data_IF_506089631566
#
_entry.id   IF_506089631566
#
_cell.length_a   1.000
_cell.length_b   1.000
_cell.length_c   1.000
_cell.angle_alpha   90.00
_cell.angle_beta   90.00
_cell.angle_gamma   90.00
#
_symmetry.space_group_name_H-M   'P 1'
#
loop_
_entity.id
_entity.type
_entity.pdbx_description
1 polymer ?
#
# COMPACT_ATOMS: atom_id res chain seq x y z
N UNK A 1 55.34 33.42 -39.40
CA UNK A 1 54.05 33.02 -39.02
C UNK A 1 53.36 32.86 -37.90
N UNK A 2 52.38 34.05 -37.55
CA UNK A 2 52.32 34.39 -36.46
C UNK A 2 51.37 33.20 -35.38
N UNK A 3 50.85 33.40 -34.87
CA UNK A 3 50.06 32.16 -33.58
C UNK A 3 48.45 32.85 -33.36
N UNK A 4 47.71 32.17 -33.74
CA UNK A 4 46.38 32.29 -33.48
C UNK A 4 45.68 31.05 -32.70
N UNK A 5 45.17 31.18 -31.58
CA UNK A 5 44.08 30.13 -31.02
C UNK A 5 42.86 31.40 -31.42
N UNK A 6 41.87 30.45 -31.55
CA UNK A 6 40.41 30.84 -31.36
C UNK A 6 39.98 30.79 -30.01
N UNK A 7 39.45 32.18 -29.50
CA UNK A 7 38.97 32.49 -27.92
C UNK A 7 37.27 31.34 -28.03
N UNK A 8 37.11 30.86 -26.89
CA UNK A 8 35.68 31.17 -25.91
C UNK A 8 34.60 31.96 -26.60
N UNK A 9 33.11 31.14 -26.67
CA UNK A 9 31.95 31.71 -26.66
C UNK A 9 31.27 31.05 -25.25
N UNK A 10 30.59 32.15 -24.59
CA UNK A 10 30.46 32.04 -23.13
C UNK A 10 28.75 31.75 -23.31
N UNK A 11 28.29 30.92 -22.38
CA UNK A 11 26.95 30.27 -21.84
C UNK A 11 25.57 30.67 -22.32
N UNK A 12 24.71 30.34 -21.72
CA UNK A 12 24.76 29.57 -20.06
C UNK A 12 24.47 28.50 -20.06
N UNK A 13 25.11 28.11 -18.48
CA UNK A 13 24.30 26.79 -17.71
C UNK A 13 22.81 27.10 -17.09
N UNK A 14 21.83 26.14 -17.74
CA UNK A 14 20.36 26.51 -17.34
C UNK A 14 20.64 25.29 -16.01
N UNK A 15 20.71 26.04 -15.00
CA UNK A 15 20.39 25.20 -13.78
C UNK A 15 19.56 24.31 -13.61
N UNK A 16 19.75 23.39 -13.58
CA UNK A 16 19.03 22.37 -12.77
C UNK A 16 18.43 23.04 -11.39
N UNK A 17 17.54 23.38 -11.41
CA UNK A 17 16.27 23.18 -10.35
C UNK A 17 16.71 22.35 -9.45
N UNK A 18 16.67 22.29 -8.50
CA UNK A 18 16.43 21.24 -7.09
C UNK A 18 14.98 21.04 -7.13
N UNK A 19 14.24 20.77 -7.76
CA UNK A 19 13.02 20.37 -7.70
C UNK A 19 13.03 19.60 -6.03
N UNK A 20 13.40 19.88 -4.97
CA UNK A 20 13.08 19.10 -4.05
C UNK A 20 11.67 18.61 -3.89
N UNK A 21 11.79 16.73 -3.91
CA UNK A 21 10.52 16.73 -4.10
C UNK A 21 10.20 16.49 -2.62
N UNK A 22 8.84 17.06 -1.93
CA UNK A 22 8.58 17.13 -0.65
C UNK A 22 8.70 15.80 -0.29
N UNK A 23 9.45 15.52 1.11
CA UNK A 23 9.62 14.70 1.99
C UNK A 23 8.38 13.50 2.11
N UNK A 24 8.68 12.58 1.45
CA UNK A 24 7.32 11.80 1.37
C UNK A 24 7.89 10.89 3.12
N UNK A 25 6.81 11.19 3.81
CA UNK A 25 6.77 10.53 4.90
C UNK A 25 6.75 8.96 5.08
N UNK A 26 8.18 8.33 5.55
CA UNK A 26 8.38 7.23 4.99
C UNK A 26 7.59 6.12 5.96
N UNK A 27 7.45 4.97 5.13
CA UNK A 27 6.56 3.71 5.41
C UNK A 27 6.18 3.38 7.28
N UNK A 28 5.28 3.56 7.69
CA UNK A 28 5.01 3.25 8.97
C UNK A 28 5.60 2.07 9.63
N UNK A 29 6.05 2.10 10.85
CA UNK A 29 6.65 1.10 11.19
C UNK A 29 5.66 1.05 12.70
N UNK A 30 4.79 1.57 13.21
CA UNK A 30 4.11 1.39 14.97
C UNK A 30 4.58 0.76 15.80
N UNK A 31 6.50 1.25 15.43
CA UNK A 31 7.47 1.30 17.08
C UNK A 31 6.35 0.89 18.10
N UNK A 32 6.30 2.40 18.57
CA UNK A 32 5.25 2.46 19.68
C UNK A 32 4.11 1.32 20.03
N UNK A 33 3.46 0.65 19.24
CA UNK A 33 2.79 -0.30 19.01
C UNK A 33 2.98 -1.78 19.70
N UNK A 34 4.20 -1.97 18.59
CA UNK A 34 5.27 -3.01 19.05
C UNK A 34 6.09 -2.88 20.19
N UNK A 35 6.44 -1.98 20.79
CA UNK A 35 6.70 -1.50 22.35
C UNK A 35 5.60 -1.68 23.30
N UNK A 36 4.96 -1.52 22.92
CA UNK A 36 3.66 -1.38 23.92
C UNK A 36 3.64 -2.86 25.01
N UNK A 37 3.38 -2.33 26.07
CA UNK A 37 3.19 -3.47 27.33
C UNK A 37 2.05 -3.01 27.44
N UNK A 38 1.19 -2.33 27.91
CA UNK A 38 -0.05 -2.07 28.18
C UNK A 38 -0.97 -2.22 27.11
N UNK A 39 -1.97 -3.29 27.52
CA UNK A 39 -2.92 -4.04 26.19
C UNK A 39 -4.34 -2.95 25.98
N UNK A 40 -4.31 -1.94 24.90
CA UNK A 40 -5.58 -1.12 24.67
C UNK A 40 -7.03 -2.07 24.34
N UNK A 41 -7.76 -1.36 25.05
CA UNK A 41 -9.62 -2.67 24.55
C UNK A 41 -9.74 -1.92 23.41
N UNK A 42 -9.86 -3.01 22.22
CA UNK A 42 -11.06 -2.78 21.18
C UNK A 42 -12.75 -2.72 21.85
N UNK A 43 -13.47 -2.01 21.49
CA UNK A 43 -14.87 -1.82 21.06
C UNK A 43 -15.15 -2.41 20.21
N UNK A 44 -16.04 -3.25 20.33
CA UNK A 44 -17.24 -3.82 18.94
C UNK A 44 -18.58 -3.00 18.50
N UNK A 45 -18.55 -2.92 17.47
CA UNK A 45 -20.08 -3.06 16.98
C UNK A 45 -20.87 -4.53 16.77
N UNK A 46 -22.42 -4.39 16.61
CA UNK A 46 -23.29 -5.44 16.78
C UNK A 46 -22.40 -6.18 15.33
N UNK A 47 -21.73 -6.24 14.12
CA UNK A 47 -21.27 -6.69 13.87
C UNK A 47 -20.00 -7.34 13.65
N UNK A 48 -19.48 -7.37 15.39
CA UNK A 48 -18.14 -7.75 15.41
C UNK A 48 -17.17 -6.87 15.15
N UNK A 49 -17.20 -6.00 14.69
CA UNK A 49 -15.78 -4.88 14.00
C UNK A 49 -15.72 -3.57 15.03
N UNK A 50 -14.61 -3.59 15.01
CA UNK A 50 -13.85 -2.58 15.47
C UNK A 50 -14.54 -1.40 16.06
N UNK A 51 -15.34 -0.81 16.57
CA UNK A 51 -16.03 1.04 16.31
C UNK A 51 -15.23 1.92 18.03
N UNK A 52 -14.75 2.40 17.04
CA UNK A 52 -14.53 3.93 18.08
C UNK A 52 -14.95 4.89 18.27
N UNK A 53 -15.90 5.86 18.87
CA UNK A 53 -16.57 7.22 18.53
C UNK A 53 -15.54 8.05 17.90
N UNK A 54 -14.28 7.81 18.19
CA UNK A 54 -13.32 8.75 17.10
C UNK A 54 -12.53 7.93 16.80
N UNK A 55 -13.05 6.81 15.80
CA UNK A 55 -12.35 6.17 14.82
C UNK A 55 -10.43 5.71 15.14
N UNK A 56 -9.95 6.63 15.99
CA UNK A 56 -8.70 6.63 16.33
C UNK A 56 -7.88 4.71 16.76
N UNK A 57 -8.77 4.85 17.68
CA UNK A 57 -8.11 3.07 17.81
C UNK A 57 -7.85 2.41 16.60
N UNK A 58 -9.40 2.06 15.82
CA UNK A 58 -8.93 1.33 14.79
C UNK A 58 -8.53 1.32 13.90
N UNK A 59 -8.31 2.94 13.28
CA UNK A 59 -6.77 3.25 12.44
C UNK A 59 -5.53 2.45 13.05
N UNK A 60 -5.65 3.14 14.45
CA UNK A 60 -4.25 2.45 14.90
C UNK A 60 -4.49 1.19 14.94
N UNK A 61 -5.21 0.21 15.10
CA UNK A 61 -5.28 -1.65 14.87
C UNK A 61 -5.14 -1.47 13.15
N UNK A 62 -6.12 -1.15 12.61
CA UNK A 62 -5.73 -1.16 10.83
C UNK A 62 -4.01 -1.39 10.54
N UNK A 63 -3.72 -0.12 10.83
CA UNK A 63 -2.40 0.75 10.80
C UNK A 63 -1.40 -0.45 11.42
N UNK A 64 -1.46 -1.02 12.23
CA UNK A 64 -0.44 -1.90 13.36
C UNK A 64 -0.79 -3.52 12.38
N UNK A 65 -2.14 -4.31 11.88
CA UNK A 65 -1.96 -5.03 10.96
C UNK A 65 -1.58 -4.97 10.19
N UNK A 66 -1.50 -3.86 9.52
CA UNK A 66 -1.11 -3.65 8.12
C UNK A 66 1.01 -3.89 8.12
N UNK A 67 1.45 -3.30 9.59
CA UNK A 67 2.63 -3.38 9.87
C UNK A 67 2.85 -4.93 9.67
N UNK A 68 2.33 -5.84 10.33
CA UNK A 68 2.42 -7.67 10.72
C UNK A 68 2.05 -7.87 9.05
N UNK A 69 1.74 -7.61 8.81
CA UNK A 69 1.12 -8.09 6.96
C UNK A 69 2.67 -7.89 6.32
N UNK A 70 3.76 -6.93 6.13
CA UNK A 70 4.38 -6.62 5.79
C UNK A 70 6.12 -7.47 6.04
N UNK A 71 5.64 -8.03 8.08
CA UNK A 71 6.71 -8.38 8.16
C UNK A 71 7.28 -10.03 7.27
N UNK A 72 8.25 -10.49 6.76
CA UNK A 72 8.32 -11.56 6.39
C UNK A 72 8.98 -12.85 6.98
N UNK A 73 9.20 -12.78 8.16
CA UNK A 73 8.94 -13.85 9.42
C UNK A 73 7.69 -13.64 9.85
N UNK A 74 6.29 -13.32 9.82
CA UNK A 74 5.17 -13.23 10.21
C UNK A 74 4.17 -13.61 9.12
N UNK A 75 4.59 -13.25 8.10
CA UNK A 75 4.22 -13.15 7.08
C UNK A 75 4.71 -13.76 5.42
N UNK A 76 5.16 -14.86 5.32
CA UNK A 76 6.69 -14.92 4.45
C UNK A 76 5.75 -15.07 2.98
N UNK A 77 6.64 -14.17 1.94
CA UNK A 77 6.24 -13.96 1.16
C UNK A 77 6.24 -15.33 -0.67
N UNK A 78 7.20 -15.89 0.63
CA UNK A 78 7.06 -17.36 -0.75
C UNK A 78 5.84 -18.24 -0.64
N UNK A 79 5.23 -18.18 0.75
CA UNK A 79 3.70 -18.92 0.45
C UNK A 79 2.81 -17.94 -0.74
N UNK A 80 2.35 -18.95 -1.59
CA UNK A 80 1.33 -18.22 -2.58
C UNK A 80 0.16 -18.05 -2.22
N UNK A 81 -0.77 -18.60 -1.14
CA UNK A 81 -2.13 -18.52 -1.02
C UNK A 81 -2.27 -18.65 0.21
N UNK A 82 -2.36 -17.55 0.77
CA UNK A 82 -3.38 -17.08 2.42
C UNK A 82 -3.83 -18.16 3.03
N UNK A 83 -4.54 -19.02 2.52
CA UNK A 83 -5.35 -20.52 2.84
C UNK A 83 -3.93 -21.25 3.59
N UNK A 84 -2.90 -21.54 2.90
CA UNK A 84 -1.70 -22.50 3.33
C UNK A 84 -0.84 -21.47 4.41
N UNK A 85 -1.62 -20.07 5.28
CA UNK A 85 -0.12 -19.87 5.57
C UNK A 85 -0.72 -19.81 7.21
N UNK A 86 0.67 -21.30 7.67
CA UNK A 86 1.20 -21.34 9.17
C UNK A 86 0.74 -20.35 10.08
N UNK A 87 1.32 -19.31 9.34
CA UNK A 87 1.52 -18.32 10.79
C UNK A 87 0.45 -17.25 10.97
N UNK A 88 -0.49 -17.82 10.85
CA UNK A 88 -2.56 -17.31 11.14
C UNK A 88 -2.20 -17.29 13.01
N UNK A 89 -1.73 -18.54 13.30
CA UNK A 89 -2.13 -18.42 14.75
C UNK A 89 -1.19 -17.15 15.57
N UNK A 90 0.22 -17.43 14.82
CA UNK A 90 1.16 -16.44 15.68
C UNK A 90 0.68 -14.81 15.36
N UNK A 91 0.44 -14.61 14.19
CA UNK A 91 -0.22 -13.11 14.06
C UNK A 91 -1.34 -12.93 15.07
N UNK A 92 -2.39 -13.73 15.25
CA UNK A 92 -3.59 -13.83 16.01
C UNK A 92 -3.07 -13.50 17.55
N UNK A 93 -2.20 -14.48 17.83
CA UNK A 93 -1.42 -14.31 19.47
C UNK A 93 -0.74 -12.48 20.03
N UNK A 94 0.45 -12.52 18.53
CA UNK A 94 0.90 -11.58 18.59
C UNK A 94 0.06 -10.04 18.95
N UNK A 95 -0.58 -10.51 18.19
CA UNK A 95 -2.33 -9.08 18.21
C UNK A 95 -3.09 -8.61 19.14
N UNK A 96 -3.10 -10.51 20.13
CA UNK A 96 -3.99 -10.18 21.53
C UNK A 96 -2.90 -9.95 22.73
N UNK A 97 -1.48 -9.97 22.49
CA UNK A 97 -0.10 -9.30 23.04
C UNK A 97 -0.27 -7.88 23.52
N UNK A 98 -0.96 -7.28 22.16
CA UNK A 98 -1.11 -5.96 22.60
C UNK A 98 -1.86 -5.43 22.33
N UNK A 99 -3.31 -6.04 22.30
CA UNK A 99 -4.74 -5.27 22.59
C UNK A 99 -5.77 -6.25 23.18
N UNK A 100 -6.75 -6.06 24.06
CA UNK A 100 -7.69 -6.79 24.72
C UNK A 100 -8.86 -7.21 23.11
N UNK A 101 -8.55 -7.78 22.78
CA UNK A 101 -9.25 -7.97 21.30
C UNK A 101 -10.62 -9.21 21.72
N UNK A 102 -11.71 -9.13 21.63
CA UNK A 102 -13.07 -10.37 21.68
C UNK A 102 -12.54 -11.48 20.88
N UNK A 103 -12.44 -12.72 20.90
CA UNK A 103 -12.47 -13.91 19.44
C UNK A 103 -13.17 -13.43 18.55
N UNK A 104 -14.13 -13.10 18.64
CA UNK A 104 -15.65 -12.87 17.12
C UNK A 104 -14.81 -11.65 16.76
N UNK A 105 -13.12 -10.85 16.48
CA UNK A 105 -12.69 -10.08 15.56
C UNK A 105 -12.30 -10.72 15.08
N UNK A 106 -11.54 -12.25 15.18
CA UNK A 106 -10.41 -12.76 14.84
C UNK A 106 -10.49 -13.14 13.15
N UNK A 107 -11.93 -13.18 13.15
CA UNK A 107 -11.91 -13.48 11.16
C UNK A 107 -11.67 -12.32 10.40
N UNK A 108 -12.38 -11.16 11.29
CA UNK A 108 -12.03 -9.23 10.70
C UNK A 108 -10.90 -8.96 10.95
N UNK A 109 -9.66 -9.30 11.75
CA UNK A 109 -8.08 -9.26 11.81
C UNK A 109 -7.46 -9.88 10.64
N UNK A 110 -7.86 -11.58 10.50
CA UNK A 110 -7.17 -12.20 9.93
C UNK A 110 -7.66 -11.61 7.76
N UNK A 111 -8.89 -10.87 7.71
CA UNK A 111 -8.97 -10.80 6.51
C UNK A 111 -8.24 -9.24 5.93
N UNK A 112 -8.14 -8.47 7.22
CA UNK A 112 -7.31 -7.15 7.33
C UNK A 112 -5.92 -7.58 6.93
N UNK A 113 -4.96 -8.42 7.54
CA UNK A 113 -3.95 -8.85 7.36
C UNK A 113 -3.69 -9.26 6.23
N UNK A 114 -4.86 -10.36 5.78
CA UNK A 114 -4.57 -10.93 4.46
C UNK A 114 -5.02 -9.67 3.29
N UNK A 115 -5.45 -8.95 3.17
CA UNK A 115 -5.78 -7.86 2.41
C UNK A 115 -5.15 -7.10 2.00
N UNK A 116 -4.03 -6.35 3.19
CA UNK A 116 -2.42 -5.62 3.28
C UNK A 116 -1.33 -6.25 2.93
N UNK A 117 -1.48 -7.98 3.06
CA UNK A 117 -0.54 -8.69 2.44
C UNK A 117 -0.52 -8.99 1.04
N UNK A 118 -1.65 -9.09 0.32
CA UNK A 118 -1.77 -8.87 -1.10
C UNK A 118 -1.53 -7.97 -1.53
N UNK A 119 -1.80 -6.48 -0.98
CA UNK A 119 -1.75 -5.60 -1.64
C UNK A 119 0.18 -4.96 -1.45
N UNK A 120 0.68 -5.47 -0.35
CA UNK A 120 1.77 -5.26 -0.22
C UNK A 120 2.84 -6.00 -0.92
N UNK A 121 2.31 -7.16 -1.62
CA UNK A 121 2.92 -8.25 -2.99
C UNK A 121 2.78 -7.45 -3.91
N UNK A 122 1.73 -6.79 -4.24
CA UNK A 122 0.91 -6.02 -5.51
C UNK A 122 2.51 -4.82 -5.46
N UNK A 123 2.36 -4.37 -4.53
CA UNK A 123 3.31 -3.05 -4.67
C UNK A 123 4.72 -3.26 -4.90
N UNK A 124 5.14 -4.75 -4.30
CA UNK A 124 6.76 -5.43 -4.83
C UNK A 124 6.57 -5.68 -5.94
N UNK A 125 6.11 -6.19 -7.10
CA UNK A 125 5.48 -6.37 -7.81
C UNK A 125 6.08 -5.50 -9.04
N UNK A 126 4.68 -4.39 -8.72
CA UNK A 126 4.84 -3.28 -9.31
C UNK A 126 6.19 -2.11 -9.35
N UNK A 127 6.76 -2.53 -8.21
CA UNK A 127 7.82 -1.85 -7.58
C UNK A 127 9.36 -1.75 -8.44
N UNK A 128 9.30 -3.45 -8.13
CA UNK A 128 10.77 -3.94 -8.12
C UNK A 128 10.55 -5.37 -9.36
N UNK A 129 9.07 -5.48 -9.56
CA UNK A 129 9.54 -6.65 -11.11
C UNK A 129 9.15 -6.20 -12.42
N UNK A 130 8.05 -5.55 -12.26
CA UNK A 130 7.61 -4.44 -13.80
C UNK A 130 8.33 -3.48 -14.13
N UNK A 131 9.28 -2.89 -13.32
CA UNK A 131 10.06 -1.89 -14.17
C UNK A 131 11.46 -2.49 -14.63
N UNK A 132 11.80 -3.57 -14.32
CA UNK A 132 13.45 -4.04 -14.77
C UNK A 132 12.75 -5.23 -15.36
N UNK A 133 13.55 -5.75 -16.39
CA UNK A 133 13.70 -6.71 -17.65
C UNK A 133 13.81 -8.12 -17.22
N UNK A 134 15.63 -7.56 -16.25
CA UNK A 134 16.27 -9.17 -15.46
C UNK A 134 16.65 -9.18 -14.45
N UNK A 135 16.00 -10.58 -13.52
CA UNK A 135 16.21 -11.09 -12.61
C UNK A 135 17.17 -10.54 -11.68
N UNK A 136 18.49 -10.25 -12.33
CA UNK A 136 19.93 -10.11 -11.88
C UNK A 136 19.78 -8.62 -11.32
N UNK A 137 19.03 -7.68 -12.24
CA UNK A 137 18.88 -6.52 -11.56
C UNK A 137 18.11 -6.44 -10.76
N UNK A 138 16.88 -7.10 -10.94
CA UNK A 138 15.67 -6.65 -9.62
C UNK A 138 16.47 -7.27 -7.91
N UNK A 139 17.23 -8.27 -8.56
CA UNK A 139 17.88 -8.31 -7.10
C UNK A 139 18.86 -7.74 -6.72
N UNK A 140 19.34 -7.03 -7.32
CA UNK A 140 20.61 -5.84 -7.04
C UNK A 140 19.44 -5.01 -6.44
N UNK A 141 18.34 -4.11 -7.12
CA UNK A 141 17.11 -3.57 -6.58
C UNK A 141 16.35 -3.72 -5.49
N UNK A 142 17.22 -5.15 -5.25
CA UNK A 142 15.90 -5.61 -3.50
C UNK A 142 15.58 -4.68 -2.66
N UNK A 143 14.21 -4.95 -2.23
CA UNK A 143 14.09 -3.86 -0.92
C UNK A 143 14.70 -4.19 0.25
N UNK A 144 15.27 -3.53 0.91
CA UNK A 144 16.32 -3.47 2.15
C UNK A 144 15.60 -4.84 3.27
N UNK A 145 14.17 -4.39 3.72
CA UNK A 145 13.70 -5.06 4.40
C UNK A 145 13.23 -6.75 4.03
N UNK A 146 13.07 -6.54 2.94
CA UNK A 146 12.60 -8.11 2.61
C UNK A 146 13.90 -9.37 2.43
N UNK A 147 14.13 -10.44 2.77
CA UNK A 147 15.26 -11.59 3.32
C UNK A 147 15.45 -11.76 1.60
N UNK A 148 16.53 -11.94 1.36
CA UNK A 148 17.18 -12.36 0.02
C UNK A 148 16.41 -13.52 -0.58
N UNK A 149 16.29 -15.02 0.10
CA UNK A 149 15.88 -16.28 -0.04
C UNK A 149 14.05 -15.88 -0.22
N UNK A 150 13.19 -15.19 0.14
CA UNK A 150 11.79 -14.89 0.15
C UNK A 150 12.17 -14.19 -1.35
N UNK A 151 12.93 -12.77 -1.51
CA UNK A 151 12.24 -12.53 -2.24
C UNK A 151 13.02 -13.31 -4.00
N UNK A 152 14.36 -14.40 -4.04
CA UNK A 152 14.21 -14.83 -4.68
C UNK A 152 13.43 -15.90 -5.11
N UNK A 153 12.65 -16.37 -4.37
CA UNK A 153 11.54 -17.57 -4.78
C UNK A 153 10.71 -16.67 -5.01
N UNK A 154 10.09 -15.75 -4.80
CA UNK A 154 8.85 -14.62 -5.53
C UNK A 154 8.94 -13.82 -6.52
N UNK A 155 10.52 -14.03 -7.16
CA UNK A 155 11.00 -13.68 -8.98
C UNK A 155 10.38 -15.03 -9.31
N UNK A 156 10.86 -16.00 -9.16
CA UNK A 156 10.63 -17.46 -9.44
C UNK A 156 8.97 -17.59 -9.72
N UNK A 157 8.43 -17.83 -8.92
CA UNK A 157 6.84 -17.48 -8.94
C UNK A 157 6.24 -16.74 -10.03
N UNK A 158 6.91 -15.31 -10.03
CA UNK A 158 6.39 -14.44 -10.97
C UNK A 158 6.97 -14.71 -12.70
N UNK A 159 8.34 -15.35 -12.75
CA UNK A 159 8.72 -15.86 -13.97
C UNK A 159 7.69 -17.17 -14.29
N UNK A 160 7.03 -17.84 -13.25
CA UNK A 160 6.63 -18.90 -13.88
C UNK A 160 5.21 -18.59 -14.95
N UNK A 161 5.05 -19.89 -15.94
CA UNK A 161 4.45 -19.49 -16.58
C UNK A 161 2.93 -19.78 -16.25
N UNK A 162 2.52 -20.80 -15.28
CA UNK A 162 1.38 -20.66 -14.73
C UNK A 162 0.82 -19.35 -14.13
N UNK A 163 1.57 -18.69 -13.44
CA UNK A 163 1.30 -17.38 -12.89
C UNK A 163 1.29 -16.07 -14.04
N UNK A 164 2.09 -16.22 -15.17
CA UNK A 164 1.58 -15.16 -16.31
C UNK A 164 0.71 -16.15 -17.27
N UNK A 165 0.15 -16.98 -16.96
CA UNK A 165 -1.33 -17.80 -17.63
C UNK A 165 -2.07 -17.24 -17.65
N UNK A 166 -2.48 -17.31 -15.54
CA UNK A 166 -3.05 -16.77 -15.26
C UNK A 166 -3.28 -14.84 -14.96
N UNK A 167 -2.22 -14.75 -14.73
CA UNK A 167 -2.35 -12.88 -14.87
C UNK A 167 -3.22 -12.70 -16.14
N UNK A 168 -2.71 -12.91 -17.94
CA UNK A 168 -3.17 -12.50 -19.01
C UNK A 168 -4.23 -13.27 -19.48
N UNK A 169 -4.92 -14.65 -18.68
CA UNK A 169 -6.55 -14.59 -18.02
C UNK A 169 -7.49 -13.76 -17.74
N UNK A 170 -7.07 -13.09 -16.89
CA UNK A 170 -7.23 -12.12 -15.63
C UNK A 170 -7.63 -10.96 -16.83
N UNK A 171 -6.75 -10.09 -17.28
CA UNK A 171 -6.26 -9.20 -17.98
C UNK A 171 -7.53 -8.74 -18.98
N UNK A 172 -7.45 -10.54 -19.88
CA UNK A 172 -8.73 -10.49 -20.90
C UNK A 172 -10.43 -10.30 -20.04
N UNK A 173 -10.28 -10.92 -18.89
CA UNK A 173 -11.61 -11.30 -18.48
C UNK A 173 -11.96 -9.29 -18.01
N UNK A 174 -10.59 -8.53 -17.59
CA UNK A 174 -11.15 -7.39 -17.12
C UNK A 174 -11.32 -6.53 -18.37
N UNK A 175 -10.80 -6.49 -19.17
CA UNK A 175 -11.38 -5.93 -20.69
C UNK A 175 -12.37 -6.22 -21.08
N UNK A 176 -12.99 -7.74 -20.87
CA UNK A 176 -14.55 -7.85 -21.50
C UNK A 176 -15.57 -6.99 -20.04
N UNK A 177 -15.23 -7.25 -19.26
CA UNK A 177 -15.95 -6.48 -18.15
C UNK A 177 -16.00 -5.12 -17.85
N UNK A 178 -14.84 -4.52 -18.58
CA UNK A 178 -14.78 -2.83 -18.19
C UNK A 178 -14.58 -1.96 -16.99
N UNK A 179 -14.18 -3.05 -15.93
CA UNK A 179 -13.94 -2.72 -14.31
C UNK A 179 -12.77 -2.82 -14.02
N UNK A 180 -11.92 -1.60 -13.90
CA UNK A 180 -10.64 -1.65 -13.30
C UNK A 180 -10.52 -2.42 -12.37
N UNK A 181 -10.00 -3.27 -12.25
CA UNK A 181 -9.47 -4.69 -10.94
C UNK A 181 -7.65 -4.72 -11.20
N UNK A 182 -7.06 -4.74 -10.35
CA UNK A 182 -5.70 -5.25 -10.18
C UNK A 182 -5.47 -6.80 -10.60
N UNK A 183 -5.34 -6.97 -11.40
CA UNK A 183 -5.18 -8.44 -12.25
C UNK A 183 -4.28 -9.21 -11.11
N UNK A 184 -3.57 -8.60 -11.16
CA UNK A 184 -2.59 -9.34 -9.38
C UNK A 184 -2.57 -9.29 -8.44
N UNK A 185 -3.78 -8.73 -7.91
CA UNK A 185 -4.37 -8.97 -6.78
C UNK A 185 -5.86 -9.50 -6.98
N UNK A 186 -6.13 -10.33 -8.29
CA UNK A 186 -7.16 -11.23 -8.41
C UNK A 186 -6.35 -12.65 -8.52
N UNK A 187 -5.28 -12.55 -9.15
CA UNK A 187 -4.49 -13.87 -9.48
C UNK A 187 -4.61 -14.48 -7.48
N UNK A 188 -4.51 -13.46 -6.77
CA UNK A 188 -3.82 -14.27 -5.45
C UNK A 188 -5.25 -14.53 -4.59
N UNK A 189 -6.52 -14.66 -5.22
CA UNK A 189 -7.82 -14.92 -4.58
C UNK A 189 -8.74 -13.97 -5.27
N UNK A 190 -9.95 -14.26 -5.63
CA UNK A 190 -11.13 -13.25 -5.58
C UNK A 190 -11.99 -12.42 -5.05
N UNK A 191 -11.55 -11.20 -4.78
CA UNK A 191 -12.22 -10.39 -3.79
C UNK A 191 -14.01 -10.44 -3.89
N UNK A 192 -15.23 -11.07 -2.89
CA UNK A 192 -16.20 -11.34 -2.95
C UNK A 192 -16.98 -10.05 -3.40
N UNK A 193 -17.76 -9.49 -4.32
CA UNK A 193 -18.36 -8.53 -4.76
C UNK A 193 -19.25 -8.11 -3.78
N UNK A 194 -18.86 -7.57 -2.63
CA UNK A 194 -20.36 -7.19 -1.82
C UNK A 194 -19.42 -6.23 -0.12
N UNK A 195 -18.16 -6.28 -0.27
CA UNK A 195 -17.65 -5.30 0.43
C UNK A 195 -16.89 -3.85 0.12
N UNK A 196 -17.88 -2.99 0.09
CA UNK A 196 -17.90 -1.51 -0.42
C UNK A 196 -16.27 -1.08 0.47
N UNK A 197 -15.41 -0.80 -0.51
CA UNK A 197 -14.60 0.25 0.23
C UNK A 197 -14.63 1.39 0.78
N UNK A 198 -15.09 1.85 1.96
CA UNK A 198 -14.78 2.96 2.60
C UNK A 198 -13.61 3.37 3.40
N UNK A 199 -12.65 3.69 1.90
CA UNK A 199 -11.72 4.93 2.12
C UNK A 199 -12.36 6.07 2.20
N UNK A 200 -12.28 6.45 3.57
CA UNK A 200 -12.26 7.83 3.68
C UNK A 200 -11.34 8.47 3.33
N UNK A 201 -11.58 8.76 1.72
CA UNK A 201 -10.67 10.40 2.56
C UNK A 201 -10.84 11.35 2.86
N UNK A 202 -9.92 11.33 4.24
CA UNK A 202 -9.53 12.28 5.21
C UNK A 202 -9.86 13.87 4.74
N UNK A 203 -11.42 14.54 4.87
CA UNK A 203 -11.19 15.88 4.43
C UNK A 203 -9.77 16.58 4.57
N UNK A 204 -8.82 16.80 3.68
CA UNK A 204 -7.56 17.15 3.72
C UNK A 204 -7.50 18.96 3.71
N UNK A 205 -7.02 19.22 4.72
CA UNK A 205 -7.43 21.03 4.24
C UNK A 205 -7.43 21.57 2.95
N UNK A 206 -7.01 21.17 1.86
CA UNK A 206 -6.76 21.81 0.57
C UNK A 206 -8.34 21.26 -0.12
N UNK A 207 -9.47 20.30 0.37
CA UNK A 207 -10.17 20.06 0.33
C UNK A 207 -11.18 20.84 0.81
N UNK A 208 -11.04 21.60 2.32
CA UNK A 208 -11.56 22.45 2.82
C UNK A 208 -11.59 23.71 2.21
N UNK A 209 -9.91 23.80 1.58
CA UNK A 209 -9.78 25.41 1.30
C UNK A 209 -10.58 25.57 -0.22
N UNK A 210 -10.57 24.34 -1.26
CA UNK A 210 -11.68 23.85 -2.00
C UNK A 210 -12.85 24.28 -2.41
N UNK A 211 -13.59 23.59 -1.09
CA UNK A 211 -15.03 23.94 -1.28
C UNK A 211 -15.45 25.71 -0.67
N UNK A 212 -14.61 26.22 0.39
CA UNK A 212 -14.65 27.64 0.83
C UNK A 212 -14.35 28.42 -0.47
N UNK A 213 -13.49 28.50 -1.14
CA UNK A 213 -12.91 29.37 -1.99
C UNK A 213 -14.30 29.24 -3.64
N UNK A 214 -14.94 27.88 -3.34
CA UNK A 214 -15.96 27.91 -4.33
C UNK A 214 -17.49 28.67 -4.06
N UNK A 215 -17.43 29.10 -2.56
CA UNK A 215 -18.37 29.20 -2.06
C UNK A 215 -18.32 31.08 -2.09
N UNK A 216 -17.22 31.25 -1.86
CA UNK A 216 -17.36 32.77 -2.19
C UNK A 216 -17.23 33.41 -3.61
N UNK A 217 -16.91 32.20 -4.70
CA UNK A 217 -16.88 32.44 -6.07
C UNK A 217 -18.48 32.33 -6.41
N UNK A 218 -19.47 31.89 -6.16
CA UNK A 218 -20.86 31.65 -6.30
C UNK A 218 -21.86 33.12 -4.92
N UNK A 219 -21.00 33.62 -4.58
CA UNK A 219 -21.82 34.75 -3.78
C UNK A 219 -21.35 35.90 -4.62
N UNK A 220 -20.46 35.91 -5.45
CA UNK A 220 -19.99 37.33 -6.24
C UNK A 220 -20.69 37.22 -7.50
N UNK A 221 -21.88 36.41 -7.74
CA UNK A 221 -22.15 35.81 -8.97
C UNK A 221 -23.48 36.53 -9.30
N UNK A 222 -24.44 36.77 -8.24
CA UNK A 222 -26.03 36.93 -7.75
C UNK A 222 -26.31 38.79 -7.85
N UNK A 223 -25.01 39.55 -7.38
CA UNK A 223 -25.36 41.00 -7.34
C UNK A 223 -25.28 41.66 -8.58
N UNK A 224 -25.69 41.66 -10.12
CA UNK A 224 -25.42 42.13 -10.68
C UNK A 224 -26.94 41.80 -12.13
N UNK A 225 -27.77 42.14 -11.79
CA UNK A 225 -29.42 41.88 -12.44
C UNK A 225 -30.48 42.94 -11.90
N UNK A 226 -30.58 43.93 -11.65
CA UNK A 226 -31.32 45.13 -11.84
C UNK A 226 -31.03 46.50 -11.63
#
# INVERSE_FOLDING_TARGET
MNSVTPRTNDQPEEQAGDVSTPNKRGRTQMHDVHARKERKLIILNSQSQPVDPTDDVVIELSSFLGTLARNATLCPFDILDWRSMYTKKDLWDYTKGKYIIPEVVYHWTMVTIRDAWRRHRSDLKLNYYDPYDNDAVRMAKKPGHIPECQFRELLKYWNSEKFKAEMEEIEKQISINGEYVNAFSSVMDPEHPGRLRLYGAGVTKTTLKKKFGNLESTLSATTDGM
#
